data_IF_210829136830
#
_entry.id   IF_210829136830
#
_cell.length_a   1.000
_cell.length_b   1.000
_cell.length_c   1.000
_cell.angle_alpha   90.00
_cell.angle_beta   90.00
_cell.angle_gamma   90.00
#
_symmetry.space_group_name_H-M   'P 1'
#
loop_
_entity.id
_entity.type
_entity.pdbx_description
1 polymer ?
#
# COMPACT_ATOMS: atom_id res chain seq x y z
N UNK A 1 19.31 3.86 1.33
CA UNK A 1 19.24 4.37 0.12
C UNK A 1 18.02 4.35 -0.42
N UNK A 2 17.32 5.69 -0.81
CA UNK A 2 15.79 6.08 -1.26
C UNK A 2 15.19 5.88 -1.99
N UNK A 3 13.78 6.38 -1.54
CA UNK A 3 12.34 5.81 -2.15
C UNK A 3 12.16 6.17 -3.40
N UNK A 4 13.07 5.86 -4.43
CA UNK A 4 13.14 6.48 -5.53
C UNK A 4 11.30 6.69 -6.54
N UNK A 5 10.53 6.23 -6.07
CA UNK A 5 8.99 6.35 -6.74
C UNK A 5 8.25 7.13 -7.33
N UNK A 6 8.22 8.54 -6.39
CA UNK A 6 7.49 9.04 -6.60
C UNK A 6 8.07 11.03 -6.36
N UNK A 7 9.24 10.78 -6.08
CA UNK A 7 10.36 11.88 -6.09
C UNK A 7 10.89 12.72 -7.34
N UNK A 8 10.35 12.03 -8.43
CA UNK A 8 10.63 12.09 -10.13
C UNK A 8 9.31 12.55 -10.84
N UNK A 9 8.05 12.50 -10.02
CA UNK A 9 6.87 12.27 -10.44
C UNK A 9 6.98 13.92 -11.01
N UNK A 10 6.14 14.61 -12.00
CA UNK A 10 5.57 16.25 -12.31
C UNK A 10 4.54 16.59 -11.03
N UNK A 11 4.63 17.55 -10.40
CA UNK A 11 3.84 17.73 -9.39
C UNK A 11 2.18 17.32 -9.62
N UNK A 12 1.53 17.41 -10.76
CA UNK A 12 0.66 17.42 -11.02
C UNK A 12 0.32 15.55 -10.53
N UNK A 13 1.28 14.96 -11.33
CA UNK A 13 1.20 13.48 -10.69
C UNK A 13 1.05 13.35 -8.83
N UNK A 14 1.95 13.81 -8.65
CA UNK A 14 2.00 13.51 -7.02
C UNK A 14 0.78 14.23 -6.56
N UNK A 15 0.43 15.09 -6.81
CA UNK A 15 -1.01 15.60 -6.46
C UNK A 15 -2.27 14.48 -6.77
N UNK A 16 -2.37 13.72 -8.30
CA UNK A 16 -3.32 13.28 -8.59
C UNK A 16 -2.82 11.70 -7.41
N UNK A 17 -2.01 11.59 -7.31
CA UNK A 17 -1.75 9.93 -6.74
C UNK A 17 -1.99 10.59 -5.24
N UNK A 18 -1.58 11.26 -4.29
CA UNK A 18 -1.97 12.06 -3.30
C UNK A 18 -3.29 11.87 -3.01
N UNK A 19 -4.30 12.59 -3.83
CA UNK A 19 -5.48 12.41 -4.23
C UNK A 19 -6.30 11.58 -4.41
N UNK A 20 -6.03 10.69 -4.86
CA UNK A 20 -6.67 9.53 -5.48
C UNK A 20 -7.33 8.59 -4.66
N UNK A 21 -9.11 8.54 -4.46
CA UNK A 21 -9.55 8.12 -3.17
C UNK A 21 -9.62 7.02 -3.32
N UNK A 22 -8.78 6.15 -3.93
CA UNK A 22 -8.59 4.57 -4.39
C UNK A 22 -7.19 4.45 -3.07
N UNK A 23 -6.32 5.51 -3.06
CA UNK A 23 -4.60 5.58 -2.38
C UNK A 23 -5.39 6.00 -0.92
N UNK A 24 -6.40 6.39 -1.02
CA UNK A 24 -7.22 7.65 0.72
C UNK A 24 -7.90 6.43 1.31
N UNK A 25 -6.93 6.17 2.31
CA UNK A 25 -7.94 5.50 3.55
C UNK A 25 -8.15 5.74 4.77
N UNK A 26 -9.46 6.21 4.93
CA UNK A 26 -9.44 6.23 6.55
C UNK A 26 -8.80 5.63 7.20
N UNK A 27 -7.91 6.07 8.06
CA UNK A 27 -7.14 5.43 8.93
C UNK A 27 -7.13 6.34 10.27
N UNK A 28 -7.08 6.01 11.22
CA UNK A 28 -6.63 6.85 12.67
C UNK A 28 -5.86 7.59 12.70
N UNK A 29 -5.55 8.40 12.77
CA UNK A 29 -3.89 9.80 12.69
C UNK A 29 -2.98 8.66 12.94
N UNK A 30 -2.62 8.20 13.91
CA UNK A 30 -1.85 7.12 14.56
C UNK A 30 -1.24 6.03 13.74
N UNK A 31 -2.20 5.65 12.82
CA UNK A 31 -1.74 4.61 11.73
C UNK A 31 -1.36 5.07 10.08
N UNK A 32 -2.07 6.14 10.08
CA UNK A 32 -1.22 6.73 9.12
C UNK A 32 0.40 7.77 9.26
N UNK A 33 0.60 7.84 10.45
CA UNK A 33 2.07 8.75 11.29
C UNK A 33 3.05 6.88 11.21
N UNK A 34 2.29 5.77 11.48
CA UNK A 34 2.85 4.47 11.83
C UNK A 34 3.56 4.03 10.17
N UNK A 35 2.52 4.48 9.10
CA UNK A 35 2.65 3.47 7.86
C UNK A 35 3.98 4.43 7.48
N UNK A 36 3.56 5.88 7.63
CA UNK A 36 5.31 7.05 6.84
C UNK A 36 5.19 6.16 5.41
N UNK A 37 6.63 5.61 5.04
CA UNK A 37 6.83 5.19 3.35
C UNK A 37 6.74 3.79 3.40
N UNK A 38 6.79 3.09 4.56
CA UNK A 38 6.71 1.83 5.23
C UNK A 38 5.52 0.78 3.70
N UNK A 39 6.14 -0.23 3.45
CA UNK A 39 5.71 -1.02 2.46
C UNK A 39 4.75 -1.88 3.44
N UNK A 40 3.97 -2.79 2.90
CA UNK A 40 3.47 -4.04 3.13
C UNK A 40 4.13 -5.06 4.59
N UNK A 41 5.86 -4.78 3.91
CA UNK A 41 6.59 -5.93 4.66
C UNK A 41 6.81 -5.27 6.54
N UNK A 42 7.01 -3.89 6.27
CA UNK A 42 7.44 -2.91 6.94
C UNK A 42 6.06 -2.90 8.17
N UNK A 43 4.86 -2.53 7.57
CA UNK A 43 3.78 -2.08 8.15
C UNK A 43 2.17 -2.66 7.34
N UNK A 44 1.97 -3.08 7.92
CA UNK A 44 0.49 -3.95 7.91
C UNK A 44 -0.82 -3.51 8.87
N UNK A 45 -1.78 -3.39 8.73
CA UNK A 45 -2.99 -2.61 9.52
C UNK A 45 -3.33 -3.56 10.66
N UNK A 46 -3.44 -3.22 11.67
CA UNK A 46 -3.48 -4.37 13.05
C UNK A 46 -4.36 -4.86 13.06
N UNK A 47 -5.85 -4.55 12.37
CA UNK A 47 -7.03 -5.17 11.86
C UNK A 47 -6.79 -6.19 10.92
N UNK A 48 -6.64 -7.67 11.12
CA UNK A 48 -6.73 -8.82 10.24
C UNK A 48 -7.48 -8.88 9.22
N UNK A 49 -8.81 -7.91 9.21
CA UNK A 49 -9.87 -8.10 8.27
C UNK A 49 -9.47 -7.42 6.86
N UNK A 50 -8.70 -6.37 7.50
CA UNK A 50 -8.09 -5.22 6.82
C UNK A 50 -7.20 -5.13 5.88
N UNK A 51 -6.36 -6.21 6.28
CA UNK A 51 -4.94 -6.22 5.60
C UNK A 51 -4.90 -7.00 3.93
N UNK A 52 -5.79 -7.75 4.25
CA UNK A 52 -6.05 -8.13 2.56
C UNK A 52 -6.80 -7.00 1.82
N UNK A 53 -7.41 -6.19 2.15
CA UNK A 53 -7.88 -5.07 1.53
C UNK A 53 -6.97 -4.44 1.35
N UNK A 54 -6.16 -3.98 2.07
CA UNK A 54 -4.70 -2.70 2.07
C UNK A 54 -3.83 -3.47 1.08
N UNK A 55 -3.62 -4.77 1.02
CA UNK A 55 -2.65 -5.64 0.21
C UNK A 55 -3.26 -5.05 -1.43
N UNK A 56 -3.91 -5.50 -1.40
CA UNK A 56 -5.12 -5.64 -2.81
C UNK A 56 -4.90 -4.19 -3.25
N UNK A 57 -5.28 -3.24 -2.45
CA UNK A 57 -5.60 -1.33 -2.76
C UNK A 57 -3.72 -1.07 -3.26
N UNK A 58 -2.91 -1.36 -2.11
CA UNK A 58 -1.72 -1.26 -2.31
C UNK A 58 -1.06 -1.74 -3.82
N UNK A 59 -1.20 -3.37 -4.60
CA UNK A 59 -1.02 -3.75 -5.87
C UNK A 59 -2.14 -3.01 -6.81
N UNK A 60 -2.94 -2.77 -6.92
CA UNK A 60 -3.84 -1.50 -7.63
C UNK A 60 -3.18 -0.43 -7.84
N UNK A 61 -2.90 0.21 -6.72
CA UNK A 61 -2.45 1.87 -6.60
C UNK A 61 -1.06 1.48 -7.21
N UNK A 62 -0.15 0.40 -6.95
CA UNK A 62 1.17 0.48 -7.73
C UNK A 62 1.30 0.27 -9.06
N UNK A 63 0.04 -1.19 -9.38
CA UNK A 63 0.00 -0.96 -10.74
C UNK A 63 -0.27 0.10 -11.85
N UNK A 64 -1.51 1.00 -10.86
CA UNK A 64 -1.97 2.34 -11.52
C UNK A 64 -0.81 3.06 -12.13
N UNK A 65 0.18 3.20 -11.24
CA UNK A 65 1.12 4.60 -11.21
C UNK A 65 1.94 3.86 -11.66
N UNK A 66 2.87 2.86 -11.92
CA UNK A 66 3.75 2.42 -12.30
C UNK A 66 4.64 2.50 -11.40
N UNK A 67 4.61 2.26 -9.90
CA UNK A 67 5.68 2.24 -8.81
C UNK A 67 6.41 0.69 -8.90
N UNK A 68 7.49 1.11 -8.86
CA UNK A 68 8.81 -0.51 -8.34
C UNK A 68 7.71 -0.55 -6.77
N UNK A 69 7.62 -2.18 -6.70
CA UNK A 69 7.66 -2.77 -5.46
C UNK A 69 8.73 -3.31 -5.20
N UNK A 70 9.17 -3.74 -4.08
CA UNK A 70 10.46 -4.15 -4.19
C UNK A 70 9.95 -5.78 -3.65
N UNK A 71 11.09 -6.79 -3.75
CA UNK A 71 10.66 -7.83 -3.99
C UNK A 71 10.10 -8.46 -2.16
N UNK A 72 10.66 -7.68 -1.60
CA UNK A 72 10.08 -8.17 0.20
C UNK A 72 8.91 -7.63 0.41
N UNK A 73 8.22 -6.37 -0.50
CA UNK A 73 6.81 -5.85 -0.58
C UNK A 73 6.07 -7.23 -0.80
N UNK A 74 6.67 -7.58 -2.40
CA UNK A 74 5.52 -8.60 -3.02
C UNK A 74 5.88 -10.19 -2.68
N UNK A 75 6.55 -10.50 -1.63
CA UNK A 75 6.63 -11.71 -0.30
C UNK A 75 5.68 -11.17 0.74
N UNK A 76 5.62 -10.01 1.19
CA UNK A 76 4.39 -10.16 2.31
C UNK A 76 2.89 -10.16 1.73
N UNK A 77 2.81 -9.49 1.02
CA UNK A 77 1.58 -9.68 -0.09
C UNK A 77 1.25 -11.03 -0.24
N UNK A 78 2.23 -11.96 -0.98
CA UNK A 78 1.67 -13.58 -0.93
C UNK A 78 1.51 -13.75 0.29
N UNK A 79 2.52 -14.04 1.38
CA UNK A 79 2.38 -14.51 2.18
C UNK A 79 1.02 -13.96 3.02
N UNK A 80 0.32 -13.00 2.45
CA UNK A 80 -1.07 -12.95 3.18
C UNK A 80 -2.48 -13.79 2.67
N UNK A 81 -1.80 -13.81 1.20
CA UNK A 81 -3.03 -14.24 0.32
C UNK A 81 -3.30 -15.74 1.04
N UNK A 82 -2.98 -16.56 2.03
CA UNK A 82 -3.91 -17.96 2.52
C UNK A 82 -5.07 -17.10 3.87
N UNK A 83 -4.29 -16.16 3.94
CA UNK A 83 -5.37 -15.35 4.91
C UNK A 83 -6.48 -14.60 4.54
N UNK A 84 -6.20 -14.41 3.13
CA UNK A 84 -7.36 -13.66 2.15
C UNK A 84 -8.64 -14.44 1.88
N UNK A 85 -7.98 -15.60 1.23
CA UNK A 85 -8.83 -16.72 0.63
C UNK A 85 -9.70 -17.55 1.53
N UNK A 86 -9.16 -17.60 2.76
CA UNK A 86 -9.94 -17.92 3.88
C UNK A 86 -11.16 -17.09 4.58
N UNK A 87 -11.22 -15.50 4.18
CA UNK A 87 -12.16 -14.90 4.64
C UNK A 87 -12.89 -14.03 3.49
N UNK A 88 -13.04 -14.93 2.28
CA UNK A 88 -14.11 -14.19 1.22
C UNK A 88 -15.55 -14.97 2.16
N UNK A 89 -16.07 -13.71 2.26
CA UNK A 89 -18.11 -14.03 2.66
C UNK A 89 -18.62 -15.07 1.80
#
# INVERSE_FOLDING_TARGET
MGLLGASQWPETRRRDFANDPRNLLTVSGSANSSKSDHGPREWLPVNGAYRCRYAAIYLQVAHLYVLPITAADRAAVIELEPSCKTRRP
#
